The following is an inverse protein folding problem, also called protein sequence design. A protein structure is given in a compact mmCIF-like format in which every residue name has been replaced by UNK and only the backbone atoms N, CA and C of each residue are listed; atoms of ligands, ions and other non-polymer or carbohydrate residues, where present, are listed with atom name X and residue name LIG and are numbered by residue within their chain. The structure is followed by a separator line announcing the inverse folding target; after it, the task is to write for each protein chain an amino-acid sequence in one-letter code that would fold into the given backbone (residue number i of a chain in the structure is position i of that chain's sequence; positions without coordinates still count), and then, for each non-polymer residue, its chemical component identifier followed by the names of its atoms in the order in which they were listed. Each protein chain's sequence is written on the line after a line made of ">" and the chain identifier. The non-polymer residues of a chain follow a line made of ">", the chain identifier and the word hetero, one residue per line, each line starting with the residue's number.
data_IF_168958836608
#
_entry.id   IF_168958836608
#
_cell.length_a   1.000
_cell.length_b   1.000
_cell.length_c   1.000
_cell.angle_alpha   90.00
_cell.angle_beta   90.00
_cell.angle_gamma   90.00
#
_symmetry.space_group_name_H-M   'P 1'
#
loop_
_entity.id
_entity.type
_entity.pdbx_description
1 polymer ?
#
# COMPACT_ATOMS: atom_id res chain seq x y z
N UNK A 1 -14.76 17.63 7.35
CA UNK A 1 -14.09 17.40 5.82
C UNK A 1 -14.28 15.66 5.51
N UNK A 2 -14.48 15.35 4.26
CA UNK A 2 -14.02 13.89 4.14
C UNK A 2 -12.61 13.53 3.99
N UNK A 3 -12.29 12.67 4.52
CA UNK A 3 -11.00 12.00 5.08
C UNK A 3 -10.66 11.10 3.42
N UNK A 4 -9.67 11.45 3.20
CA UNK A 4 -9.30 10.60 2.03
C UNK A 4 -7.99 9.45 2.55
N UNK A 5 -8.56 8.63 2.89
CA UNK A 5 -8.01 6.79 2.85
C UNK A 5 -7.42 5.94 1.86
N UNK A 6 -6.37 5.71 1.76
CA UNK A 6 -5.06 4.92 0.64
C UNK A 6 -5.41 3.46 1.58
N UNK A 7 -5.93 2.57 0.54
CA UNK A 7 -6.06 1.24 0.72
C UNK A 7 -5.04 0.73 0.14
N UNK A 8 -3.69 -0.05 0.86
CA UNK A 8 -2.76 -0.84 0.36
C UNK A 8 -3.03 -2.45 0.28
N UNK A 9 -2.95 -2.90 -0.39
CA UNK A 9 -3.43 -4.17 -0.25
C UNK A 9 -1.89 -5.45 -1.62
N UNK A 10 -2.04 -6.28 -1.85
CA UNK A 10 -1.90 -7.38 -2.41
C UNK A 10 -2.86 -8.06 -3.48
N UNK A 11 -3.12 -7.50 -4.50
CA UNK A 11 -4.36 -7.40 -5.79
C UNK A 11 -4.13 -9.19 -6.05
N UNK A 12 -4.06 -10.24 -5.22
CA UNK A 12 -4.27 -11.56 -5.63
C UNK A 12 -5.90 -11.84 -6.21
N UNK A 13 -6.32 -12.13 -7.08
CA UNK A 13 -7.84 -12.76 -7.40
C UNK A 13 -7.69 -13.60 -6.18
N UNK A 14 -6.80 -14.74 -6.25
CA UNK A 14 -6.96 -15.67 -4.88
C UNK A 14 -7.53 -15.37 -3.49
N UNK A 15 -6.86 -14.38 -2.86
CA UNK A 15 -6.62 -13.91 -1.72
C UNK A 15 -7.56 -13.18 -1.14
N UNK A 16 -8.48 -13.15 -1.44
CA UNK A 16 -9.70 -12.00 -0.77
C UNK A 16 -9.53 -10.76 -0.62
N UNK A 17 -8.86 -10.15 -0.53
CA UNK A 17 -7.94 -9.27 -0.41
C UNK A 17 -9.50 -8.34 -1.48
N UNK A 18 -9.27 -8.35 -2.28
CA UNK A 18 -10.47 -7.74 -3.23
C UNK A 18 -12.22 -7.52 -2.63
N UNK A 19 -12.26 -8.87 -1.62
CA UNK A 19 -13.56 -7.95 -1.42
C UNK A 19 -13.44 -7.13 0.28
N UNK A 20 -12.31 -7.70 0.85
CA UNK A 20 -12.31 -6.13 1.73
C UNK A 20 -12.24 -4.79 0.86
N UNK A 21 -11.37 -4.92 0.00
CA UNK A 21 -11.23 -3.02 -1.04
C UNK A 21 -12.53 -2.72 -1.37
N UNK A 22 -13.55 -3.93 -1.90
CA UNK A 22 -15.43 -3.75 -2.49
C UNK A 22 -15.87 -2.97 -1.36
N UNK A 23 -16.13 -3.65 -0.31
CA UNK A 23 -16.68 -3.49 1.21
C UNK A 23 -16.02 -2.01 1.77
N UNK A 24 -14.65 -1.93 1.62
CA UNK A 24 -14.57 -0.99 2.06
C UNK A 24 -14.73 0.91 1.10
N UNK A 25 -14.73 0.64 -0.22
CA UNK A 25 -15.43 1.33 -1.17
C UNK A 25 -17.03 1.76 -1.16
N UNK A 26 -17.65 0.93 -0.43
CA UNK A 26 -19.02 0.75 -0.58
C UNK A 26 -19.19 1.56 0.54
N UNK A 27 -18.46 1.74 1.40
CA UNK A 27 -18.52 2.46 2.72
C UNK A 27 -17.80 3.82 2.25
N UNK A 28 -17.52 4.25 1.29
CA UNK A 28 -16.87 5.54 1.06
C UNK A 28 -18.24 6.25 0.44
N UNK A 29 -19.18 5.98 0.29
CA UNK A 29 -20.80 6.77 -0.29
C UNK A 29 -21.31 6.76 1.06
N UNK A 30 -21.08 6.41 2.17
CA UNK A 30 -21.83 6.31 3.38
C UNK A 30 -23.07 8.01 3.91
N UNK A 31 -23.67 8.29 4.65
CA UNK A 31 -24.80 9.14 4.42
C UNK A 31 -24.11 10.14 5.37
N UNK A 32 -23.26 9.72 6.57
CA UNK A 32 -23.42 10.04 7.97
C UNK A 32 -21.56 9.85 8.24
N UNK A 33 -20.87 9.01 7.50
CA UNK A 33 -19.21 9.07 7.94
C UNK A 33 -18.40 9.13 6.48
N UNK A 34 -18.46 10.34 5.27
CA UNK A 34 -18.24 10.05 4.00
C UNK A 34 -16.55 9.39 4.18
N UNK A 35 -16.21 9.04 3.44
CA UNK A 35 -14.83 8.65 3.38
C UNK A 35 -14.40 8.13 2.26
N UNK A 36 -13.01 8.74 1.17
CA UNK A 36 -12.50 8.85 0.08
C UNK A 36 -11.69 7.84 -0.16
N UNK A 37 -12.54 6.49 -0.29
CA UNK A 37 -10.94 5.22 -0.35
C UNK A 37 -10.65 5.32 -1.97
N UNK A 38 -9.18 5.13 -1.97
CA UNK A 38 -7.92 5.33 -2.82
C UNK A 38 -7.18 4.01 -2.57
N UNK A 39 -7.60 3.54 -3.60
CA UNK A 39 -6.34 1.74 -3.78
C UNK A 39 -5.79 1.85 -4.99
N UNK A 40 -4.92 1.16 -5.73
CA UNK A 40 -3.81 0.68 -6.46
C UNK A 40 -4.60 0.74 -7.70
N UNK A 41 -5.50 0.34 -7.85
CA UNK A 41 -6.56 -0.44 -9.00
C UNK A 41 -6.58 0.70 -9.96
N UNK A 42 -6.73 2.32 -9.02
CA UNK A 42 -7.45 3.14 -10.12
C UNK A 42 -6.19 3.91 -10.40
N UNK A 43 -5.12 3.14 -10.40
CA UNK A 43 -3.48 4.06 -11.02
C UNK A 43 -4.15 4.06 -12.52
N UNK A 44 -4.07 5.04 -12.71
CA UNK A 44 -4.39 5.66 -14.46
C UNK A 44 -3.97 4.63 -15.85
N UNK A 45 -4.75 4.14 -16.59
CA UNK A 45 -4.08 3.75 -17.54
C UNK A 45 -3.07 4.88 -18.44
N UNK A 46 -1.56 4.89 -18.70
CA UNK A 46 -0.70 5.31 -19.44
C UNK A 46 -0.14 6.69 -18.13
N UNK A 47 0.04 6.16 -16.55
CA UNK A 47 0.58 7.00 -15.55
C UNK A 47 1.74 5.88 -15.89
N UNK A 48 2.13 4.88 -16.07
CA UNK A 48 3.35 3.86 -16.03
C UNK A 48 3.74 3.14 -17.42
N UNK A 49 4.80 3.03 -17.07
CA UNK A 49 5.73 2.46 -18.34
C UNK A 49 4.98 1.27 -18.63
N UNK A 50 5.43 0.66 -19.84
CA UNK A 50 4.89 -0.19 -21.06
C UNK A 50 6.01 -1.34 -20.23
N UNK A 51 7.34 -0.92 -20.11
CA UNK A 51 8.50 -1.91 -19.57
C UNK A 51 8.35 -2.40 -18.04
N UNK A 52 8.19 -3.90 -18.42
CA UNK A 52 8.24 -4.56 -17.09
C UNK A 52 8.83 -4.19 -15.59
N UNK A 53 10.35 -4.22 -16.49
CA UNK A 53 11.13 -3.75 -15.66
C UNK A 53 10.84 -2.34 -15.04
N UNK A 54 10.74 -1.12 -15.68
CA UNK A 54 10.41 0.30 -15.24
C UNK A 54 9.42 0.85 -14.69
N UNK A 55 7.95 -0.83 -14.71
CA UNK A 55 6.66 -0.43 -14.29
C UNK A 55 6.90 -0.21 -12.89
N UNK A 56 7.47 -0.99 -12.35
CA UNK A 56 7.50 -1.37 -11.15
C UNK A 56 8.05 0.28 -10.33
N UNK A 57 8.95 0.94 -10.79
CA UNK A 57 10.11 2.01 -10.45
C UNK A 57 8.56 3.11 -10.37
N UNK A 58 7.54 3.11 -11.55
CA UNK A 58 6.38 3.91 -11.91
C UNK A 58 5.19 3.87 -10.54
N UNK A 59 5.04 2.29 -10.54
CA UNK A 59 3.74 1.81 -9.48
C UNK A 59 4.61 2.22 -8.19
N UNK A 60 5.33 2.28 -7.44
CA UNK A 60 6.22 3.19 -6.57
C UNK A 60 5.83 4.66 -6.66
N UNK A 61 6.04 5.07 -7.63
CA UNK A 61 6.10 6.64 -7.55
C UNK A 61 4.44 7.01 -7.45
N UNK A 62 3.75 6.59 -8.11
CA UNK A 62 2.37 6.79 -8.54
C UNK A 62 2.09 6.40 -6.49
N UNK A 63 2.04 5.35 -6.06
CA UNK A 63 1.72 5.05 -4.66
C UNK A 63 2.46 6.23 -3.92
N UNK A 64 3.48 6.66 -3.94
CA UNK A 64 3.99 7.70 -3.41
C UNK A 64 2.88 8.78 -3.49
N UNK A 65 2.95 9.12 -4.14
CA UNK A 65 2.08 10.31 -4.93
C UNK A 65 0.12 10.17 -4.13
N UNK A 66 0.03 9.01 -4.26
CA UNK A 66 -1.97 8.95 -3.38
C UNK A 66 -1.12 8.62 -1.68
N UNK A 67 -0.63 8.01 -1.30
CA UNK A 67 -0.07 8.31 0.15
C UNK A 67 0.07 9.61 1.20
N UNK A 68 0.85 10.19 0.13
CA UNK A 68 0.49 11.88 0.51
C UNK A 68 0.15 12.37 0.09
N UNK A 69 -0.85 12.29 -0.47
CA UNK A 69 -2.45 13.01 -0.51
C UNK A 69 -3.25 12.38 0.68
N UNK A 70 -2.85 11.26 1.22
CA UNK A 70 -4.02 10.71 2.14
C UNK A 70 -3.60 10.96 3.41
N UNK A 71 -4.70 11.43 4.28
CA UNK A 71 -4.73 11.35 5.47
C UNK A 71 -3.96 9.84 6.62
N UNK A 72 -4.87 8.67 5.92
CA UNK A 72 -4.74 7.48 7.06
C UNK A 72 -4.26 6.35 5.68
N UNK A 73 -3.60 5.49 6.06
CA UNK A 73 -3.34 4.20 5.32
C UNK A 73 -3.86 3.04 5.94
N UNK A 74 -4.71 2.46 5.06
CA UNK A 74 -5.13 1.05 5.47
C UNK A 74 -3.87 -0.14 4.91
N UNK A 75 -3.70 -0.78 5.65
CA UNK A 75 -2.91 -2.23 4.83
C UNK A 75 -3.48 -3.28 4.91
N UNK A 76 -4.23 -4.09 4.29
CA UNK A 76 -5.00 -5.50 4.35
C UNK A 76 -3.73 -6.93 4.62
N UNK A 77 -4.00 -7.64 5.43
CA UNK A 77 -2.99 -8.29 5.31
C UNK A 77 -3.59 -9.91 5.05
N UNK A 78 -2.97 -10.27 3.95
CA UNK A 78 -3.77 -12.48 3.70
C UNK A 78 -2.63 -12.82 3.95
N UNK A 79 -2.84 -14.34 4.28
CA UNK A 79 -1.65 -15.30 4.24
C UNK A 79 -0.63 -15.64 3.21
N UNK A 80 -0.61 -14.82 2.46
CA UNK A 80 0.85 -14.69 1.47
C UNK A 80 1.02 -13.28 1.46
N UNK A 81 0.82 -12.31 2.10
CA UNK A 81 1.60 -10.54 2.07
C UNK A 81 2.77 -10.75 2.40
N UNK A 82 3.52 -11.55 3.31
CA UNK A 82 4.59 -11.70 4.10
C UNK A 82 5.72 -12.18 2.89
N UNK A 83 5.55 -13.00 1.91
CA UNK A 83 6.24 -13.49 1.08
C UNK A 83 6.45 -12.99 -0.21
N UNK A 84 5.18 -11.39 -0.41
CA UNK A 84 5.09 -11.07 -1.49
C UNK A 84 6.13 -10.28 -2.03
N UNK A 85 7.00 -10.01 -3.70
CA UNK A 85 7.64 -9.32 -4.23
C UNK A 85 7.19 -8.63 -5.08
N UNK A 86 7.76 -7.53 -5.54
CA UNK A 86 7.35 -6.72 -6.49
C UNK A 86 7.92 -7.64 -7.78
N UNK A 87 9.12 -8.60 -7.89
CA UNK A 87 8.98 -9.66 -9.16
C UNK A 87 9.87 -8.67 -10.67
N UNK A 88 10.48 -7.53 -9.92
CA UNK A 88 11.16 -7.08 -11.01
C UNK A 88 12.36 -7.69 -11.58
N UNK A 89 12.44 -7.35 -13.03
CA UNK A 89 13.99 -7.87 -13.32
C UNK A 89 14.80 -7.05 -13.24
N UNK A 90 14.74 -5.85 -13.13
CA UNK A 90 15.96 -4.46 -12.90
C UNK A 90 16.43 -4.85 -11.78
N UNK A 91 18.30 -5.00 -12.27
CA UNK A 91 18.93 -5.43 -12.04
C UNK A 91 19.90 -3.98 -11.22
N UNK A 92 18.83 -2.95 -10.92
CA UNK A 92 19.32 -2.03 -10.27
C UNK A 92 19.44 -2.05 -8.88
N UNK A 93 20.32 -1.34 -8.04
CA UNK A 93 20.26 -1.39 -6.88
C UNK A 93 20.56 0.03 -6.48
N UNK A 94 20.06 0.47 -5.65
CA UNK A 94 20.07 2.08 -4.56
C UNK A 94 21.57 2.65 -4.94
N UNK A 95 23.05 1.68 -4.92
CA UNK A 95 23.97 2.67 -5.67
C UNK A 95 24.19 3.21 -6.41
N UNK A 96 23.28 2.46 -7.73
CA UNK A 96 23.24 2.68 -8.97
C UNK A 96 22.98 3.97 -9.91
N UNK A 97 21.98 4.48 -9.00
CA UNK A 97 20.95 6.09 -9.25
C UNK A 97 21.33 6.38 -10.10
N UNK A 98 22.22 6.68 -10.56
CA UNK A 98 22.92 8.12 -11.71
C UNK A 98 22.64 7.69 -12.98
N UNK A 99 22.65 6.22 -13.02
CA UNK A 99 22.84 5.76 -14.66
C UNK A 99 21.38 4.93 -14.74
N UNK A 100 20.44 5.85 -14.29
CA UNK A 100 18.94 4.82 -14.59
C UNK A 100 19.07 5.34 -16.19
N UNK A 101 18.46 4.05 -16.88
CA UNK A 101 18.35 4.13 -18.12
C UNK A 101 16.86 3.65 -18.28
N UNK A 102 15.81 3.50 -16.87
CA UNK A 102 14.49 3.20 -17.49
C UNK A 102 13.72 4.58 -17.74
N UNK A 103 12.86 4.32 -18.39
CA UNK A 103 11.53 5.21 -18.42
C UNK A 103 10.07 4.89 -17.70
N UNK A 104 9.62 5.95 -16.98
CA UNK A 104 10.19 7.58 -16.38
C UNK A 104 11.31 7.83 -15.74
N UNK A 105 12.18 8.71 -16.60
CA UNK A 105 13.28 9.27 -15.24
C UNK A 105 13.04 10.66 -15.12
N UNK A 106 14.00 10.77 -14.07
CA UNK A 106 14.23 12.16 -14.11
C UNK A 106 15.56 12.76 -14.44
N UNK A 107 15.76 13.73 -15.18
CA UNK A 107 16.86 14.52 -15.55
C UNK A 107 17.44 15.50 -14.88
N UNK A 108 19.31 15.64 -14.50
CA UNK A 108 19.60 16.64 -13.78
C UNK A 108 19.77 17.76 -14.71
N UNK A 109 20.34 19.44 -14.32
CA UNK A 109 20.78 20.17 -15.17
C UNK A 109 21.42 19.90 -15.98
N UNK A 110 22.40 18.74 -15.66
CA UNK A 110 23.62 18.42 -16.56
C UNK A 110 22.90 17.22 -17.35
N UNK A 111 22.23 16.86 -17.37
CA UNK A 111 21.65 15.56 -18.60
C UNK A 111 21.45 14.28 -18.00
N UNK A 112 22.25 14.23 -16.36
CA UNK A 112 22.21 12.57 -16.31
C UNK A 112 20.71 12.44 -15.90
N UNK A 113 20.42 10.74 -16.27
CA UNK A 113 19.37 9.90 -16.18
C UNK A 113 19.16 9.87 -14.50
N UNK A 114 18.38 9.89 -13.60
CA UNK A 114 18.19 9.11 -12.23
C UNK A 114 16.56 8.70 -12.17
N UNK A 115 16.64 7.79 -11.53
CA UNK A 115 15.17 6.54 -10.76
C UNK A 115 14.24 8.00 -9.71
N UNK A 116 13.25 8.33 -10.50
CA UNK A 116 12.12 9.20 -9.85
C UNK A 116 11.78 8.26 -8.46
N UNK A 117 12.07 7.08 -8.16
CA UNK A 117 11.74 6.39 -6.70
C UNK A 117 12.64 6.43 -5.70
N UNK A 118 14.22 6.17 -6.44
CA UNK A 118 14.82 6.14 -5.17
C UNK A 118 15.02 7.52 -4.40
N UNK A 119 14.50 8.97 -3.93
CA UNK A 119 14.68 9.77 -3.01
C UNK A 119 13.24 9.60 -2.82
N UNK A 120 12.82 9.05 -2.84
CA UNK A 120 10.97 8.53 -2.28
C UNK A 120 10.94 8.04 -1.08
N UNK A 121 11.74 6.39 -0.80
CA UNK A 121 12.59 5.78 -0.15
C UNK A 121 13.21 6.39 0.90
N UNK A 122 12.97 6.56 2.72
CA UNK A 122 14.40 7.07 3.05
C UNK A 122 15.40 6.99 3.19
N UNK A 123 16.37 7.96 3.15
CA UNK A 123 17.73 8.24 2.79
C UNK A 123 18.98 7.19 3.19
N UNK A 124 18.13 6.49 4.42
CA UNK A 124 18.91 6.11 5.66
C UNK A 124 18.41 4.57 5.64
N UNK A 125 17.52 4.02 4.49
CA UNK A 125 17.03 2.91 5.08
C UNK A 125 17.43 1.75 3.57
N UNK A 126 17.90 0.94 4.17
CA UNK A 126 18.56 -0.65 3.47
C UNK A 126 17.76 -0.90 2.80
N UNK A 127 16.81 -0.66 1.77
CA UNK A 127 15.42 -1.11 1.77
C UNK A 127 16.14 -2.85 0.74
N UNK A 128 16.69 -3.14 0.46
CA UNK A 128 17.59 -4.05 0.20
C UNK A 128 17.53 -3.44 -2.18
N UNK A 129 17.60 -4.52 -2.68
CA UNK A 129 17.58 -4.84 -4.28
C UNK A 129 15.83 -4.44 -4.27
N UNK A 130 16.00 -3.86 -5.18
CA UNK A 130 14.28 -3.11 -6.16
C UNK A 130 13.32 -4.57 -6.34
N UNK A 131 14.10 -5.52 -6.99
CA UNK A 131 13.05 -7.20 -6.68
C UNK A 131 13.08 -7.83 -5.96
N UNK A 132 13.85 -7.68 -4.83
CA UNK A 132 13.26 -8.63 -3.27
C UNK A 132 12.53 -7.64 -2.63
N UNK A 133 11.93 -6.40 -3.13
CA UNK A 133 11.04 -5.52 -2.11
C UNK A 133 9.28 -5.38 -3.13
N UNK A 134 8.93 -5.57 -1.68
CA UNK A 134 7.20 -5.47 -2.11
C UNK A 134 6.87 -4.34 -2.29
N UNK A 135 5.68 -4.39 -3.00
CA UNK A 135 5.09 -3.17 -3.05
C UNK A 135 4.38 -2.54 -1.80
N UNK A 136 3.64 -3.53 -1.06
CA UNK A 136 3.23 -2.97 0.14
C UNK A 136 4.17 -2.64 1.22
N UNK A 137 5.63 -3.21 1.07
CA UNK A 137 6.51 -2.90 2.26
C UNK A 137 6.99 -1.17 1.73
N UNK A 138 7.03 -0.67 0.29
CA UNK A 138 7.28 0.50 -0.22
C UNK A 138 6.40 1.17 0.35
N UNK A 139 5.55 0.93 0.28
CA UNK A 139 4.00 1.99 0.65
C UNK A 139 3.92 2.11 2.26
N UNK A 140 4.32 0.96 3.09
CA UNK A 140 4.28 1.03 4.78
C UNK A 140 5.74 1.86 5.04
N UNK A 141 6.56 1.98 4.47
CA UNK A 141 7.72 2.41 4.74
C UNK A 141 7.87 4.24 3.95
N UNK A 142 6.63 4.46 3.00
CA UNK A 142 6.61 5.68 2.90
C UNK A 142 5.27 6.12 3.76
N UNK A 143 4.39 5.33 4.57
CA UNK A 143 3.52 5.96 5.28
C UNK A 143 3.87 6.54 6.44
N UNK A 144 4.90 5.68 7.36
CA UNK A 144 5.85 5.88 8.37
C UNK A 144 6.50 7.29 8.01
N UNK A 145 7.34 7.23 7.08
CA UNK A 145 7.96 8.51 6.58
C UNK A 145 7.34 9.55 6.42
N UNK A 146 6.11 9.68 6.02
CA UNK A 146 4.97 10.93 5.82
C UNK A 146 4.26 10.99 7.02
N UNK A 147 4.55 9.92 8.43
CA UNK A 147 4.39 9.98 9.44
C UNK A 147 1.91 10.49 9.73
N UNK A 148 1.97 9.19 8.51
CA UNK A 148 0.44 9.06 8.08
C UNK A 148 -0.12 7.82 9.60
N UNK A 149 -1.44 7.74 9.35
CA UNK A 149 -2.10 7.16 10.63
C UNK A 149 -2.11 5.50 9.47
N UNK A 150 -2.11 4.83 10.54
CA UNK A 150 -1.19 3.36 9.58
C UNK A 150 -2.40 2.57 10.05
N UNK A 151 -3.04 1.74 9.70
CA UNK A 151 -4.23 0.86 10.16
C UNK A 151 -4.02 -0.37 9.42
N UNK A 152 -4.01 -1.28 10.19
CA UNK A 152 -3.35 -3.05 9.52
C UNK A 152 -4.34 -3.31 9.81
N UNK A 153 -4.90 -4.28 9.09
CA UNK A 153 -6.51 -4.97 9.06
C UNK A 153 -5.89 -6.69 8.43
N UNK A 154 -6.19 -7.79 9.43
CA UNK A 154 -6.06 -9.33 8.34
C UNK A 154 -7.17 -9.25 7.57
N UNK A 155 -7.16 -9.89 6.49
CA UNK A 155 -8.36 -10.52 5.78
C UNK A 155 -8.95 -11.31 6.08
N UNK A 156 -9.02 -11.53 7.48
CA UNK A 156 -9.80 -12.84 8.18
C UNK A 156 -10.81 -12.64 9.35
N UNK A 157 -11.69 -13.61 9.82
CA UNK A 157 -12.56 -13.59 11.15
C UNK A 157 -11.57 -13.67 12.52
N UNK A 158 -9.92 -14.04 12.38
CA UNK A 158 -9.83 -13.95 13.34
C UNK A 158 -8.01 -13.27 13.38
N UNK A 159 -7.60 -12.56 14.50
CA UNK A 159 -6.16 -11.95 14.21
C UNK A 159 -5.18 -13.00 13.34
N UNK A 160 -4.48 -12.88 13.02
CA UNK A 160 -3.54 -13.62 12.41
C UNK A 160 -1.71 -13.00 12.60
N UNK A 161 -1.32 -12.78 13.35
CA UNK A 161 -0.12 -12.48 13.59
C UNK A 161 1.33 -13.33 12.91
N UNK A 162 1.13 -14.26 12.50
CA UNK A 162 1.84 -14.78 11.63
C UNK A 162 2.09 -14.45 9.92
N UNK A 163 0.77 -13.90 9.48
CA UNK A 163 0.92 -13.52 8.30
C UNK A 163 1.28 -12.06 8.17
N UNK A 164 1.74 -11.30 9.55
CA UNK A 164 2.07 -10.08 9.76
C UNK A 164 3.76 -9.92 9.06
N UNK A 165 3.86 -9.46 7.91
CA UNK A 165 5.06 -9.38 7.71
C UNK A 165 6.20 -8.55 8.51
N UNK A 166 7.93 -8.31 8.74
CA UNK A 166 8.18 -8.36 9.96
C UNK A 166 8.47 -6.74 9.86
N UNK A 167 8.72 -6.52 8.68
CA UNK A 167 8.53 -4.72 9.23
C UNK A 167 7.79 -4.23 9.57
N UNK A 168 6.20 -4.93 9.43
CA UNK A 168 4.92 -4.64 10.31
C UNK A 168 5.17 -5.24 11.93
N UNK A 169 5.69 -5.77 12.37
CA UNK A 169 6.17 -6.60 13.30
C UNK A 169 5.16 -5.64 15.01
N UNK A 170 5.73 -4.40 14.73
CA UNK A 170 5.30 -3.45 15.88
C UNK A 170 4.10 -3.34 16.06
N UNK A 171 3.02 -3.72 14.81
CA UNK A 171 1.68 -3.51 14.99
C UNK A 171 0.95 -4.57 15.40
N UNK A 172 1.75 -5.69 15.56
CA UNK A 172 1.10 -7.09 15.59
C UNK A 172 -0.28 -6.99 16.92
N UNK A 173 0.07 -5.95 17.84
CA UNK A 173 -0.62 -5.71 18.99
C UNK A 173 -2.46 -4.91 18.44
N UNK A 174 -1.93 -4.28 17.94
CA UNK A 174 -3.37 -3.34 17.28
C UNK A 174 -4.08 -3.49 15.91
N UNK A 175 -3.16 -4.47 15.45
CA UNK A 175 -3.71 -5.07 14.02
C UNK A 175 -5.06 -5.85 14.41
N UNK A 176 -5.94 -5.69 13.61
CA UNK A 176 -7.56 -6.07 14.03
C UNK A 176 -7.84 -7.10 12.45
N UNK A 177 -8.77 -7.99 12.58
CA UNK A 177 -9.36 -9.32 11.79
C UNK A 177 -10.53 -8.07 10.69
N UNK A 178 -10.69 -7.92 9.63
CA UNK A 178 -11.62 -7.14 8.94
C UNK A 178 -12.88 -7.47 9.03
N UNK A 179 -12.99 -8.84 9.13
CA UNK A 179 -14.47 -9.92 8.86
C UNK A 179 -14.55 -10.09 9.94
N UNK A 180 -15.96 -10.00 10.72
CA UNK A 180 -16.66 -10.26 12.30
C UNK A 180 -18.20 -10.98 11.66
N UNK A 181 -18.70 -11.75 13.08
CA UNK A 181 -20.09 -12.05 12.26
C UNK A 181 -21.09 -11.52 12.96
N UNK A 182 -22.19 -10.76 11.81
CA UNK A 182 -23.60 -10.17 12.96
C UNK A 182 -24.25 -10.87 13.70
N UNK A 183 -25.20 -10.53 14.05
CA UNK A 183 -26.11 -11.69 14.98
C UNK A 183 -27.00 -11.97 14.40
N UNK A 184 -26.85 -12.85 13.08
CA UNK A 184 -27.26 -13.93 12.22
C UNK A 184 -26.00 -14.67 11.88
N UNK A 185 -24.85 -14.55 12.33
CA UNK A 185 -23.76 -15.53 12.10
C UNK A 185 -22.85 -15.30 10.64
N UNK A 186 -23.84 -14.19 10.19
CA UNK A 186 -23.17 -13.70 8.60
C UNK A 186 -22.05 -12.80 8.46
N UNK A 187 -20.82 -12.82 8.13
CA UNK A 187 -19.81 -12.42 7.64
C UNK A 187 -20.05 -10.87 7.03
N UNK A 188 -19.78 -10.25 8.01
CA UNK A 188 -19.72 -8.53 7.47
C UNK A 188 -18.25 -8.18 8.24
N UNK A 189 -18.05 -7.46 7.24
CA UNK A 189 -17.27 -5.90 7.54
C UNK A 189 -17.44 -5.47 8.75
N UNK A 190 -15.99 -5.19 9.15
CA UNK A 190 -16.03 -4.77 11.18
C UNK A 190 -16.02 -3.17 10.74
N UNK A 191 -17.03 -2.41 10.08
CA UNK A 191 -17.36 -1.38 10.29
C UNK A 191 -16.99 -0.36 10.87
N UNK A 192 -17.58 -0.66 12.13
CA UNK A 192 -17.40 0.04 13.66
C UNK A 192 -15.84 0.31 14.09
N UNK A 193 -14.98 -0.72 13.74
CA UNK A 193 -13.67 -0.49 13.87
C UNK A 193 -13.10 0.27 12.68
N UNK A 194 -13.49 0.19 11.65
CA UNK A 194 -13.03 0.94 10.69
C UNK A 194 -12.67 2.76 11.37
N UNK A 195 -14.06 2.51 11.03
CA UNK A 195 -14.87 4.52 11.04
C UNK A 195 -14.48 4.89 12.31
N UNK A 196 -14.22 4.40 14.09
CA UNK A 196 -13.47 4.61 15.31
C UNK A 196 -12.26 5.00 14.46
N UNK A 197 -11.54 4.45 14.39
CA UNK A 197 -10.31 4.09 14.02
C UNK A 197 -10.09 5.78 12.99
N UNK A 198 -10.59 5.50 12.54
CA UNK A 198 -10.69 7.41 11.75
C UNK A 198 -10.85 8.28 12.63
N UNK A 199 -11.56 8.12 13.65
CA UNK A 199 -11.86 9.07 14.11
C UNK A 199 -13.49 9.47 14.01
N UNK A 200 -14.56 8.65 13.64
CA UNK A 200 -16.30 8.92 13.19
C UNK A 200 -16.84 8.36 14.81
N UNK A 201 -17.00 9.13 15.18
CA UNK A 201 -18.08 8.60 16.22
C UNK A 201 -19.53 8.21 15.77
#
# INVERSE_FOLDING_TARGET
>A
MRKRVYISADYSIDDGDRDVIEVLHSWGNDSIHKVDYVDTAEVVSGSVSNDPNCRTCDLKSEFNRQINASSCVIFIIGDKTALRTAGSGCQRNHKEWYNCVCTPYKQNANGSKYCKVYNTVGANENVGSINDYSYLKHEFMQAKKRNKNIIIIYNSLYKQPSWLPSYMYEYKNVAEPFWVRDSWGNRVGNYNMIKGTLGYE
#
